data_IF_050427371550
#
_entry.id   IF_050427371550
#
_cell.length_a   1.000
_cell.length_b   1.000
_cell.length_c   1.000
_cell.angle_alpha   90.00
_cell.angle_beta   90.00
_cell.angle_gamma   90.00
#
_symmetry.space_group_name_H-M   'P 1'
#
loop_
_entity.id
_entity.type
_entity.pdbx_description
1 polymer ?
#
# COMPACT_ATOMS: atom_id res chain seq x y z
N UNK A 1 10.73 34.02 48.65
CA UNK A 1 12.22 32.57 48.42
C UNK A 1 11.20 31.47 47.90
N UNK A 2 9.38 31.01 47.93
CA UNK A 2 9.02 29.82 48.06
C UNK A 2 8.59 29.33 46.24
N UNK A 3 8.97 30.21 45.25
CA UNK A 3 9.24 30.29 43.84
C UNK A 3 9.59 29.13 43.16
N UNK A 4 10.77 29.55 43.62
CA UNK A 4 12.33 28.42 42.64
C UNK A 4 12.22 27.30 43.14
N UNK A 5 11.86 26.83 44.31
CA UNK A 5 11.53 25.49 45.10
C UNK A 5 10.69 24.64 44.19
N UNK A 6 9.48 25.10 44.11
CA UNK A 6 7.95 24.78 43.40
C UNK A 6 8.59 24.84 41.71
N UNK A 7 9.18 25.41 41.36
CA UNK A 7 9.75 25.05 40.04
C UNK A 7 11.22 24.14 39.69
N UNK A 8 11.80 24.03 40.48
CA UNK A 8 12.68 22.47 40.82
C UNK A 8 12.02 22.08 41.14
N UNK A 9 11.08 21.68 41.65
CA UNK A 9 10.26 20.79 42.32
C UNK A 9 8.87 20.10 41.07
N UNK A 10 9.01 20.84 40.41
CA UNK A 10 8.08 20.57 39.24
C UNK A 10 8.98 20.14 37.57
N UNK A 11 10.20 20.88 38.14
CA UNK A 11 11.56 20.00 36.81
C UNK A 11 11.89 18.87 36.87
N UNK A 12 11.72 18.32 38.58
CA UNK A 12 12.49 17.13 38.77
C UNK A 12 10.88 16.31 39.02
N UNK A 13 10.53 16.50 38.60
CA UNK A 13 8.98 15.34 39.13
C UNK A 13 8.65 15.13 37.39
N UNK A 14 9.51 15.77 36.28
CA UNK A 14 9.15 14.80 35.00
C UNK A 14 10.02 13.95 35.08
N UNK A 15 9.77 13.01 35.59
CA UNK A 15 10.31 11.39 34.99
C UNK A 15 10.62 11.31 33.68
N UNK A 16 11.92 10.76 33.37
CA UNK A 16 12.59 11.03 32.30
C UNK A 16 11.94 9.54 31.90
N UNK A 17 10.87 9.50 31.40
CA UNK A 17 9.80 8.44 30.87
C UNK A 17 11.06 7.74 29.52
N UNK A 18 10.78 7.02 29.08
CA UNK A 18 11.83 6.14 28.53
C UNK A 18 11.18 7.33 27.32
N UNK A 19 12.39 7.15 25.85
CA UNK A 19 11.75 7.88 24.42
C UNK A 19 10.85 6.89 23.68
N UNK A 20 9.99 7.54 23.24
CA UNK A 20 8.71 7.18 22.35
C UNK A 20 9.32 6.24 21.52
N UNK A 21 8.43 5.12 21.12
CA UNK A 21 9.48 4.53 20.28
C UNK A 21 8.79 4.68 18.77
N UNK A 22 9.46 4.29 17.59
CA UNK A 22 8.87 4.80 16.46
C UNK A 22 7.43 4.27 16.25
N UNK A 23 7.44 3.35 16.69
CA UNK A 23 5.97 2.75 16.59
C UNK A 23 4.60 3.56 17.44
N UNK A 24 4.91 3.45 18.55
CA UNK A 24 4.35 4.44 19.11
C UNK A 24 3.47 5.96 18.78
N UNK A 25 4.82 6.46 18.42
CA UNK A 25 4.69 7.41 17.69
C UNK A 25 3.73 7.53 16.51
N UNK A 26 4.21 7.00 15.23
CA UNK A 26 3.10 6.43 14.16
C UNK A 26 1.80 6.32 14.99
N UNK A 27 1.53 4.93 15.67
CA UNK A 27 0.03 4.99 16.40
C UNK A 27 -0.81 6.03 17.02
N UNK A 28 0.11 7.09 17.39
CA UNK A 28 -0.47 7.61 17.80
C UNK A 28 -0.76 9.22 17.64
N UNK A 29 0.30 9.34 15.96
CA UNK A 29 -0.36 10.30 14.98
C UNK A 29 -1.68 9.30 14.29
N UNK A 30 -1.77 8.50 13.63
CA UNK A 30 -2.60 7.74 13.31
C UNK A 30 -3.80 8.07 14.37
N UNK A 31 -3.91 7.97 15.41
CA UNK A 31 -4.91 8.15 16.72
C UNK A 31 -5.47 9.76 15.93
N UNK A 32 -4.62 10.40 16.02
CA UNK A 32 -5.14 11.88 15.91
C UNK A 32 -5.82 12.05 14.38
N UNK A 33 -4.82 11.42 13.32
CA UNK A 33 -5.48 12.01 12.01
C UNK A 33 -7.02 11.28 11.63
N UNK A 34 -7.39 10.03 12.66
CA UNK A 34 -8.12 9.19 12.12
C UNK A 34 -9.53 9.88 12.12
N UNK A 35 -9.77 10.74 12.52
CA UNK A 35 -11.55 11.64 12.75
C UNK A 35 -11.03 12.52 11.35
N UNK A 36 -10.15 12.73 10.81
CA UNK A 36 -10.17 13.61 9.33
C UNK A 36 -9.60 12.78 8.41
N UNK A 37 -9.35 11.60 8.53
CA UNK A 37 -9.31 10.63 7.65
C UNK A 37 -10.77 9.91 7.48
N UNK A 38 -11.57 9.96 8.31
CA UNK A 38 -12.61 9.50 8.14
C UNK A 38 -13.84 10.43 7.63
N UNK A 39 -13.27 11.67 7.67
CA UNK A 39 -14.19 12.49 6.45
C UNK A 39 -14.22 12.18 5.35
N UNK A 40 -12.91 11.49 4.78
CA UNK A 40 -12.50 11.33 3.12
C UNK A 40 -12.58 9.68 2.64
N UNK A 41 -12.64 9.24 3.72
CA UNK A 41 -13.05 7.87 3.85
C UNK A 41 -14.44 7.39 2.96
N UNK A 42 -14.39 6.54 2.29
CA UNK A 42 -15.68 6.06 1.35
C UNK A 42 -16.72 5.27 2.24
N UNK A 43 -18.10 6.02 2.07
CA UNK A 43 -19.02 5.33 3.02
C UNK A 43 -19.39 4.02 3.56
N UNK A 44 -19.28 3.28 2.44
CA UNK A 44 -19.17 1.62 2.82
C UNK A 44 -17.96 1.75 3.72
N UNK A 45 -16.54 1.61 4.27
CA UNK A 45 -15.80 1.30 4.38
C UNK A 45 -15.55 1.85 6.58
N UNK A 46 -15.01 1.33 6.98
CA UNK A 46 -14.91 1.52 8.37
C UNK A 46 -13.32 1.39 8.79
N UNK A 47 -13.69 2.95 9.63
CA UNK A 47 -12.20 3.84 9.25
C UNK A 47 -10.77 2.43 10.63
N UNK A 48 -11.38 2.32 11.55
CA UNK A 48 -11.29 1.19 12.67
C UNK A 48 -10.16 0.36 11.95
N UNK A 49 -11.21 -0.12 11.39
CA UNK A 49 -10.63 -1.25 9.85
C UNK A 49 -9.44 -0.66 9.48
N UNK A 50 -9.71 0.38 8.86
CA UNK A 50 -8.66 0.50 7.74
C UNK A 50 -7.53 1.27 8.35
N UNK A 51 -7.20 1.70 9.91
CA UNK A 51 -6.08 2.04 10.56
C UNK A 51 -5.74 0.81 11.03
N UNK A 52 -6.26 -0.22 11.32
CA UNK A 52 -5.41 -1.91 12.04
C UNK A 52 -5.16 -2.17 10.85
N UNK A 53 -5.38 -2.44 9.84
CA UNK A 53 -4.58 -2.41 8.53
C UNK A 53 -3.48 -1.54 8.15
N UNK A 54 -3.64 -0.72 8.14
CA UNK A 54 -2.81 0.38 7.99
C UNK A 54 -1.27 0.34 9.13
N UNK A 55 -1.42 0.32 10.28
CA UNK A 55 -0.85 -0.05 11.31
C UNK A 55 -0.06 -1.49 11.30
N UNK A 56 -1.15 -2.48 11.09
CA UNK A 56 -0.41 -3.97 10.54
C UNK A 56 0.59 -4.24 9.13
N UNK A 57 0.46 -3.37 8.23
CA UNK A 57 1.25 -3.04 7.04
C UNK A 57 2.93 -3.00 7.51
N UNK A 58 2.41 -1.32 8.39
CA UNK A 58 3.71 -0.74 8.63
C UNK A 58 4.57 -1.43 9.87
N UNK A 59 3.89 -2.24 10.49
CA UNK A 59 4.26 -3.56 11.91
C UNK A 59 5.09 -4.29 10.93
N UNK A 60 4.55 -4.92 9.54
CA UNK A 60 4.87 -6.02 8.86
C UNK A 60 6.36 -5.53 8.02
N UNK A 61 6.69 -4.22 7.68
CA UNK A 61 7.66 -3.61 7.15
C UNK A 61 8.62 -2.67 7.86
N UNK A 62 9.08 -3.57 8.72
CA UNK A 62 9.81 -2.34 9.57
C UNK A 62 10.81 -1.22 8.98
N UNK A 63 11.33 -1.37 7.64
CA UNK A 63 12.27 0.32 7.07
C UNK A 63 10.83 0.97 7.08
N UNK A 64 9.40 1.03 6.78
CA UNK A 64 8.80 2.01 6.82
C UNK A 64 8.52 3.16 8.33
N UNK A 65 8.62 2.73 9.16
CA UNK A 65 9.35 3.15 10.84
C UNK A 65 10.54 3.77 10.57
N UNK A 66 11.20 3.64 9.86
CA UNK A 66 12.33 4.73 9.57
C UNK A 66 12.18 5.98 8.08
N UNK A 67 10.99 5.38 7.77
CA UNK A 67 10.23 6.30 6.85
C UNK A 67 10.30 8.52 7.60
N UNK A 68 9.82 9.57 6.89
CA UNK A 68 9.47 10.49 7.66
C UNK A 68 8.12 10.19 7.78
N UNK A 69 7.66 10.94 8.88
CA UNK A 69 6.03 10.79 9.48
C UNK A 69 5.15 10.86 8.69
N UNK A 70 5.44 12.41 8.14
CA UNK A 70 4.58 13.13 7.02
C UNK A 70 4.43 12.48 5.95
N UNK A 71 5.26 11.73 4.97
CA UNK A 71 5.37 10.86 4.53
C UNK A 71 4.68 9.34 4.34
N UNK A 72 4.93 8.91 5.55
CA UNK A 72 3.81 7.41 5.99
C UNK A 72 2.41 7.80 5.81
N UNK A 73 1.85 8.79 7.15
CA UNK A 73 1.25 9.56 7.03
C UNK A 73 0.24 10.05 5.67
N UNK A 74 1.10 10.59 4.40
CA UNK A 74 0.42 11.33 3.23
C UNK A 74 0.25 9.75 2.61
N UNK A 75 1.16 8.49 2.53
CA UNK A 75 0.84 7.38 1.71
C UNK A 75 -0.69 6.62 2.36
N UNK A 76 -0.47 6.29 3.70
CA UNK A 76 -2.10 6.17 3.96
C UNK A 76 -3.30 7.33 3.80
N UNK A 77 -3.34 8.35 4.06
CA UNK A 77 -4.25 9.32 3.36
C UNK A 77 -4.42 9.10 2.24
N UNK A 78 -3.71 8.74 1.04
CA UNK A 78 -4.27 8.22 0.34
C UNK A 78 -4.50 6.72 -0.26
N UNK A 79 -4.05 5.94 0.55
CA UNK A 79 -5.16 4.57 0.79
C UNK A 79 -6.45 4.59 1.36
N UNK A 80 -6.99 5.87 2.34
CA UNK A 80 -7.82 6.45 3.11
C UNK A 80 -8.44 7.37 1.92
N UNK A 81 -8.26 7.96 0.86
CA UNK A 81 -8.64 8.61 -0.12
C UNK A 81 -9.79 7.73 -1.09
N UNK A 82 -8.97 6.85 -1.50
CA UNK A 82 -8.95 5.96 -2.52
C UNK A 82 -9.84 4.60 -2.01
N UNK A 83 -10.09 4.49 -0.62
CA UNK A 83 -10.63 3.28 -0.18
C UNK A 83 -9.99 2.06 -0.64
N UNK A 84 -8.54 1.81 -0.21
CA UNK A 84 -7.47 0.94 -0.42
C UNK A 84 -7.25 0.53 0.39
N UNK A 85 -7.32 -0.42 0.87
CA UNK A 85 -6.47 -1.44 1.88
C UNK A 85 -4.67 -2.06 1.46
N UNK A 86 -3.92 -1.40 2.05
CA UNK A 86 -2.45 -1.76 1.98
C UNK A 86 -2.43 -2.97 2.40
N UNK A 87 -1.76 -3.73 1.65
CA UNK A 87 -1.39 -5.41 2.52
C UNK A 87 -1.33 -6.35 1.31
N UNK A 88 -1.48 -7.83 1.97
CA UNK A 88 -1.15 -8.99 0.78
C UNK A 88 -2.69 -9.08 -0.48
N UNK A 89 -3.84 -8.47 0.10
CA UNK A 89 -5.10 -8.20 -1.39
C UNK A 89 -4.54 -7.72 -2.19
N UNK A 90 -3.49 -6.86 -2.41
CA UNK A 90 -2.78 -6.13 -3.75
C UNK A 90 -3.55 -5.39 -4.18
N UNK A 91 -4.67 -4.70 -3.13
CA UNK A 91 -5.54 -3.43 -3.37
C UNK A 91 -4.32 -2.42 -3.91
N UNK A 92 -3.50 -2.07 -2.36
CA UNK A 92 -2.23 -1.08 -2.66
C UNK A 92 -1.04 -1.43 -2.17
N UNK A 93 -0.17 -0.83 -2.09
CA UNK A 93 1.27 -1.02 -1.36
C UNK A 93 1.63 0.24 -0.90
N UNK A 94 2.21 0.30 0.50
CA UNK A 94 3.00 1.29 1.08
C UNK A 94 4.16 1.38 1.30
N UNK A 95 5.45 1.54 0.61
CA UNK A 95 6.67 0.67 0.13
C UNK A 95 7.69 2.10 0.65
N UNK A 96 8.73 1.71 0.99
CA UNK A 96 9.73 2.87 1.77
C UNK A 96 10.76 2.70 0.10
N UNK A 97 11.13 3.84 -0.01
CA UNK A 97 11.61 4.26 -1.02
C UNK A 97 13.30 5.49 -0.20
N UNK A 98 13.75 5.25 0.40
CA UNK A 98 14.81 5.54 1.25
C UNK A 98 14.48 6.22 2.59
N UNK A 99 13.95 7.61 2.74
CA UNK A 99 13.28 7.76 4.24
C UNK A 99 12.09 8.65 3.70
N UNK A 100 11.37 8.03 2.77
CA UNK A 100 10.07 7.98 2.22
C UNK A 100 8.94 7.00 2.11
N UNK A 101 7.92 7.48 2.78
CA UNK A 101 6.70 6.42 2.43
C UNK A 101 6.11 6.76 1.10
N UNK A 102 6.13 5.73 0.78
CA UNK A 102 5.20 6.20 -1.13
C UNK A 102 3.82 5.09 -1.10
N UNK A 103 2.91 5.45 -1.45
CA UNK A 103 1.75 4.94 -2.02
C UNK A 103 1.69 4.47 -3.49
N UNK A 104 1.20 3.28 -3.72
CA UNK A 104 1.21 2.73 -4.67
C UNK A 104 0.18 1.71 -5.14
N UNK A 105 -0.77 2.13 -6.15
CA UNK A 105 -1.99 1.26 -6.36
C UNK A 105 -1.81 0.08 -7.10
N UNK A 106 -2.16 -0.98 -6.41
CA UNK A 106 -2.32 -2.48 -6.58
C UNK A 106 -3.20 -2.53 -8.29
N UNK A 107 -2.67 -3.76 -8.70
CA UNK A 107 -3.73 -3.91 -9.58
C UNK A 107 -4.92 -3.81 -9.26
N UNK A 108 -4.89 -5.11 -8.70
CA UNK A 108 -6.41 -5.35 -8.14
C UNK A 108 -7.70 -4.01 -7.36
N UNK A 109 -6.14 -3.21 -6.78
CA UNK A 109 -7.02 -2.00 -6.47
C UNK A 109 -7.83 -1.11 -7.94
N UNK A 110 -6.80 -0.78 -8.87
CA UNK A 110 -7.44 -0.27 -10.18
C UNK A 110 -8.23 -0.82 -10.92
N UNK A 111 -8.62 -2.41 -10.63
CA UNK A 111 -9.66 -2.79 -11.48
C UNK A 111 -11.04 -2.87 -10.32
N UNK A 112 -10.41 -2.83 -8.91
CA UNK A 112 -11.54 -2.54 -8.25
C UNK A 112 -12.43 -1.16 -8.33
N UNK A 113 -11.11 0.08 -8.21
CA UNK A 113 -11.74 1.06 -8.56
C UNK A 113 -11.94 1.56 -9.77
N UNK A 114 -11.80 1.17 -10.78
CA UNK A 114 -12.89 0.79 -11.89
C UNK A 114 -13.66 0.35 -12.01
N UNK A 115 -14.10 -0.81 -11.61
CA UNK A 115 -15.41 -1.44 -11.47
C UNK A 115 -16.58 -0.59 -10.86
N UNK A 116 -16.03 0.27 -9.33
CA UNK A 116 -16.91 1.10 -8.36
C UNK A 116 -17.22 2.19 -9.32
N UNK A 117 -17.02 2.43 -11.28
CA UNK A 117 -17.75 3.83 -11.78
C UNK A 117 -18.96 3.28 -12.09
N UNK A 118 -19.69 1.85 -11.92
CA UNK A 118 -20.81 1.05 -12.56
C UNK A 118 -20.83 1.11 -14.19
N UNK A 119 -19.68 1.25 -14.95
CA UNK A 119 -19.47 1.49 -16.52
C UNK A 119 -19.13 0.35 -16.63
N UNK A 120 -18.19 -0.33 -16.00
CA UNK A 120 -17.23 -0.92 -16.44
C UNK A 120 -17.77 -2.79 -15.88
N UNK A 121 -18.14 -3.83 -16.50
CA UNK A 121 -18.39 -5.31 -16.46
C UNK A 121 -17.88 -6.01 -16.01
N UNK A 122 -16.24 -5.82 -16.92
CA UNK A 122 -15.04 -6.60 -16.46
C UNK A 122 -14.03 -6.54 -16.78
N UNK A 123 -12.49 -6.71 -16.04
CA UNK A 123 -11.07 -6.17 -16.68
C UNK A 123 -10.91 -7.48 -16.61
N UNK A 124 -9.55 -7.89 -17.62
CA UNK A 124 -8.70 -8.79 -17.26
C UNK A 124 -7.76 -8.36 -17.75
N UNK A 125 -6.31 -10.10 -17.53
CA UNK A 125 -5.27 -9.38 -18.53
C UNK A 125 -4.75 -10.98 -18.30
N UNK A 126 -3.63 -10.76 -19.91
CA UNK A 126 -3.33 -12.22 -20.16
C UNK A 126 -1.97 -11.66 -20.56
N UNK A 127 -0.54 -12.25 -20.28
CA UNK A 127 0.26 -13.22 -21.39
C UNK A 127 0.04 -13.28 -22.45
N UNK A 128 0.92 -13.39 -23.69
CA UNK A 128 1.44 -14.00 -24.54
C UNK A 128 2.99 -14.28 -25.00
N UNK A 129 2.67 -15.68 -25.48
CA UNK A 129 3.82 -16.41 -25.65
C UNK A 129 3.77 -16.90 -27.49
N UNK A 130 5.02 -17.04 -27.70
CA UNK A 130 5.52 -17.35 -29.17
C UNK A 130 5.00 -18.33 -29.77
N UNK A 131 3.63 -19.66 -28.84
CA UNK A 131 3.57 -20.21 -29.61
C UNK A 131 1.88 -20.11 -29.25
N UNK A 132 2.02 -18.61 -29.02
CA UNK A 132 0.34 -18.75 -29.00
C UNK A 132 -0.49 -18.33 -29.62
N UNK A 133 -1.58 -18.64 -30.18
CA UNK A 133 -2.36 -18.06 -31.63
C UNK A 133 -2.44 -16.90 -31.02
N UNK A 134 -2.35 -15.41 -31.63
CA UNK A 134 -2.48 -14.19 -31.42
C UNK A 134 -2.58 -13.52 -32.55
N UNK A 135 -3.79 -12.65 -32.28
CA UNK A 135 -4.12 -11.52 -33.56
C UNK A 135 -4.39 -10.40 -32.37
N UNK A 136 -3.95 -9.07 -32.84
CA UNK A 136 -3.98 -8.10 -32.31
C UNK A 136 -4.07 -7.05 -33.81
N UNK A 137 -4.73 -5.93 -33.91
CA UNK A 137 -5.50 -4.96 -34.59
C UNK A 137 -5.66 -4.34 -34.32
N UNK A 138 -5.40 -2.62 -34.44
CA UNK A 138 -6.04 -1.19 -33.83
C UNK A 138 -6.48 -1.22 -35.39
N UNK A 139 -7.55 0.07 -35.53
CA UNK A 139 -8.09 0.50 -36.70
C UNK A 139 -9.45 1.10 -36.19
N UNK A 140 -10.50 1.56 -37.12
CA UNK A 140 -11.46 1.55 -36.98
C UNK A 140 -12.51 0.23 -36.68
N UNK A 141 -12.28 -0.95 -36.74
CA UNK A 141 -12.47 -1.71 -36.19
C UNK A 141 -11.55 -2.81 -35.28
N UNK A 142 -11.05 -2.50 -33.40
CA UNK A 142 -9.99 -2.97 -33.07
C UNK A 142 -10.55 -4.75 -33.32
N UNK A 143 -9.75 -5.49 -33.50
CA UNK A 143 -9.59 -7.08 -33.02
C UNK A 143 -8.75 -7.76 -32.08
N UNK A 144 -8.74 -8.20 -31.54
CA UNK A 144 -8.23 -9.34 -30.16
C UNK A 144 -8.25 -10.61 -30.12
N UNK A 145 -7.94 -11.53 -30.68
CA UNK A 145 -7.75 -13.07 -30.59
C UNK A 145 -6.84 -13.22 -29.90
N UNK A 146 -6.98 -14.76 -28.75
CA UNK A 146 -6.09 -15.34 -28.23
C UNK A 146 -5.96 -16.36 -28.05
N UNK A 147 -6.00 -17.34 -28.24
CA UNK A 147 -5.90 -18.61 -28.05
C UNK A 147 -4.66 -19.40 -27.08
N UNK A 148 -4.41 -19.41 -26.02
CA UNK A 148 -3.38 -20.30 -25.15
C UNK A 148 -2.59 -21.53 -25.98
N UNK A 149 -1.59 -21.82 -26.44
CA UNK A 149 -0.84 -22.79 -26.19
C UNK A 149 -1.44 -23.89 -25.43
N UNK A 150 -2.02 -24.87 -25.24
CA UNK A 150 -2.27 -26.34 -24.48
C UNK A 150 -0.75 -26.84 -24.02
N UNK A 151 -0.13 -27.05 -25.00
CA UNK A 151 1.80 -27.21 -24.39
C UNK A 151 2.75 -26.17 -24.08
N UNK A 152 3.71 -26.39 -24.21
CA UNK A 152 4.99 -25.70 -24.42
C UNK A 152 4.53 -24.40 -25.13
N UNK A 153 4.01 -22.88 -24.61
CA UNK A 153 3.98 -21.79 -25.04
C UNK A 153 4.95 -20.74 -25.21
N UNK A 154 6.23 -21.26 -24.54
CA UNK A 154 7.55 -21.16 -25.54
C UNK A 154 7.79 -19.69 -25.02
N UNK A 155 8.49 -18.53 -25.47
CA UNK A 155 8.90 -17.20 -24.94
C UNK A 155 7.71 -16.30 -24.47
N UNK A 156 8.00 -15.44 -23.25
CA UNK A 156 7.11 -14.54 -23.22
C UNK A 156 7.34 -13.68 -24.41
N UNK A 157 6.11 -12.89 -24.80
CA UNK A 157 6.33 -12.06 -26.38
C UNK A 157 5.68 -10.60 -25.75
N UNK A 158 4.32 -10.64 -24.44
CA UNK A 158 4.13 -9.27 -24.83
C UNK A 158 2.77 -9.75 -23.34
N UNK A 159 1.81 -8.86 -23.26
CA UNK A 159 0.89 -8.60 -22.68
C UNK A 159 -0.08 -8.01 -23.03
N UNK A 160 -1.56 -8.09 -22.23
CA UNK A 160 -2.81 -7.21 -22.78
C UNK A 160 -3.65 -7.24 -21.42
N UNK A 161 -4.17 -6.58 -22.27
CA UNK A 161 -5.58 -5.97 -20.77
C UNK A 161 -6.85 -5.54 -21.75
N UNK A 162 -7.98 -6.34 -21.45
CA UNK A 162 -9.54 -5.84 -22.14
C UNK A 162 -10.27 -5.31 -21.02
N UNK A 163 -10.99 -4.37 -20.71
CA UNK A 163 -11.94 -3.75 -20.20
C UNK A 163 -13.40 -3.85 -21.20
N UNK A 164 -14.57 -4.45 -20.92
CA UNK A 164 -15.77 -4.13 -21.23
C UNK A 164 -17.21 -3.46 -20.39
N UNK A 165 -17.10 -2.85 -21.19
CA UNK A 165 -18.27 -1.67 -20.67
C UNK A 165 -19.86 -2.35 -20.88
N UNK A 166 -20.25 -1.84 -19.55
CA UNK A 166 -22.08 -2.12 -19.52
C UNK A 166 -22.87 -1.82 -20.46
N UNK A 167 -22.80 -1.08 -21.43
CA UNK A 167 -23.39 -0.24 -22.61
C UNK A 167 -22.75 -1.07 -23.86
N UNK A 168 -21.65 -1.57 -23.58
CA UNK A 168 -21.22 -2.02 -24.88
C UNK A 168 -19.95 -1.80 -25.04
N UNK A 169 -19.19 -2.35 -26.08
CA UNK A 169 -18.15 -2.12 -26.33
C UNK A 169 -16.99 -2.54 -25.68
N UNK A 170 -15.47 -2.11 -25.90
CA UNK A 170 -14.43 -2.50 -25.15
C UNK A 170 -13.14 -1.50 -25.12
N UNK A 171 -12.58 -1.59 -24.36
CA UNK A 171 -10.99 -0.89 -24.21
C UNK A 171 -9.78 -2.38 -24.24
N UNK A 172 -9.07 -2.15 -24.81
CA UNK A 172 -8.16 -3.23 -25.31
C UNK A 172 -6.69 -2.22 -25.38
N UNK A 173 -5.95 -3.19 -24.55
CA UNK A 173 -4.19 -2.58 -24.73
C UNK A 173 -3.47 -3.88 -25.07
N UNK A 174 -2.21 -3.74 -25.62
CA UNK A 174 -1.69 -4.97 -25.75
C UNK A 174 -0.20 -4.53 -25.82
N UNK A 175 1.06 -4.90 -25.19
CA UNK A 175 2.33 -3.91 -24.74
C UNK A 175 2.84 -5.43 -25.00
N UNK A 176 4.09 -5.30 -26.10
CA UNK A 176 5.19 -6.06 -26.39
C UNK A 176 5.98 -6.10 -25.30
N UNK A 177 6.65 -7.28 -24.99
CA UNK A 177 8.27 -7.38 -23.90
C UNK A 177 8.69 -6.36 -24.03
N UNK A 178 9.08 -5.92 -25.35
CA UNK A 178 9.90 -4.42 -25.70
C UNK A 178 9.73 -3.37 -24.70
N UNK A 179 8.58 -2.96 -24.85
CA UNK A 179 7.60 -1.90 -24.32
C UNK A 179 7.35 -1.70 -22.62
N UNK A 180 7.13 -3.14 -22.57
CA UNK A 180 7.00 -3.92 -20.70
C UNK A 180 8.10 -3.20 -20.40
N UNK A 181 9.60 -3.94 -20.91
CA UNK A 181 10.70 -3.51 -20.30
C UNK A 181 11.23 -2.49 -20.89
N UNK A 182 11.28 -1.42 -21.18
CA UNK A 182 11.47 0.02 -21.30
C UNK A 182 10.66 0.59 -19.92
N UNK A 183 9.47 0.08 -19.63
CA UNK A 183 8.98 0.61 -18.44
C UNK A 183 9.17 0.12 -17.61
N UNK A 184 9.52 -1.57 -17.53
CA UNK A 184 10.40 -1.35 -16.17
C UNK A 184 11.67 -0.74 -15.70
N UNK A 185 12.87 -0.35 -16.82
CA UNK A 185 14.03 0.01 -16.42
C UNK A 185 13.66 1.59 -15.77
N UNK A 186 12.21 2.39 -15.66
CA UNK A 186 12.09 3.21 -15.15
C UNK A 186 11.55 3.31 -13.42
N UNK A 187 10.95 2.09 -13.29
CA UNK A 187 10.98 1.65 -11.96
C UNK A 187 12.15 1.71 -10.82
N UNK A 188 12.49 2.55 -9.93
CA UNK A 188 13.27 2.69 -8.63
C UNK A 188 13.77 1.08 -8.40
N UNK A 189 12.68 0.31 -8.34
CA UNK A 189 12.61 -1.58 -8.08
C UNK A 189 13.41 -2.38 -8.93
N UNK A 190 13.25 -1.60 -10.17
CA UNK A 190 13.44 -2.53 -11.27
C UNK A 190 14.82 -3.61 -11.31
N UNK A 191 16.02 -3.10 -10.64
CA UNK A 191 17.04 -3.87 -10.56
C UNK A 191 17.22 -4.19 -9.03
N UNK A 192 16.28 -4.15 -8.05
CA UNK A 192 16.43 -4.86 -6.51
C UNK A 192 15.96 -6.69 -6.80
N UNK A 193 16.98 -7.15 -5.92
CA UNK A 193 17.14 -8.49 -6.22
C UNK A 193 15.83 -8.92 -5.49
N UNK A 194 15.03 -8.17 -4.81
CA UNK A 194 13.81 -8.24 -3.76
C UNK A 194 12.51 -7.66 -4.85
N UNK A 195 12.80 -7.34 -6.39
CA UNK A 195 11.89 -6.50 -7.38
C UNK A 195 10.70 -8.01 -7.78
N UNK A 196 9.40 -7.75 -7.36
CA UNK A 196 8.87 -8.61 -8.26
C UNK A 196 8.81 -8.77 -9.68
N UNK A 197 9.46 -8.26 -10.50
CA UNK A 197 9.75 -8.32 -12.03
C UNK A 197 11.06 -9.85 -11.81
N UNK A 198 11.86 -10.27 -10.88
CA UNK A 198 12.60 -11.42 -10.58
C UNK A 198 11.32 -12.31 -10.16
N UNK A 199 10.63 -12.61 -9.76
CA UNK A 199 9.78 -13.50 -8.80
C UNK A 199 7.98 -13.85 -9.75
N UNK A 200 7.71 -12.98 -10.37
CA UNK A 200 6.27 -12.56 -10.56
C UNK A 200 6.18 -11.78 -11.82
N UNK A 201 7.33 -12.29 -13.03
CA UNK A 201 7.59 -11.45 -14.54
C UNK A 201 5.94 -10.60 -14.67
N UNK A 202 5.45 -12.15 -15.17
CA UNK A 202 4.51 -12.06 -16.01
C UNK A 202 3.11 -11.00 -15.46
N UNK A 203 2.95 -10.96 -13.76
CA UNK A 203 2.44 -10.59 -12.90
C UNK A 203 2.81 -8.77 -13.00
N UNK A 204 3.63 -8.63 -12.59
CA UNK A 204 4.27 -7.18 -13.63
C UNK A 204 4.27 -6.77 -14.83
N UNK A 205 4.17 -7.51 -15.71
CA UNK A 205 3.81 -7.09 -17.21
C UNK A 205 2.44 -7.08 -17.11
N UNK A 206 1.39 -7.71 -17.02
CA UNK A 206 0.03 -7.61 -16.70
C UNK A 206 -0.49 -5.91 -16.03
N UNK A 207 0.42 -6.45 -14.75
CA UNK A 207 -0.38 -5.07 -13.96
C UNK A 207 0.37 -3.69 -14.80
N UNK A 208 1.25 -3.75 -15.69
CA UNK A 208 1.78 -2.96 -16.44
C UNK A 208 0.92 -2.14 -17.57
N UNK A 209 0.24 -3.36 -18.24
CA UNK A 209 -0.70 -3.09 -19.08
C UNK A 209 -2.13 -2.57 -18.39
N UNK A 210 -2.80 -3.02 -17.79
CA UNK A 210 -3.93 -2.42 -17.29
C UNK A 210 -3.50 -1.00 -16.24
N UNK A 211 -2.52 -0.86 -15.74
CA UNK A 211 -2.40 0.75 -15.83
C UNK A 211 -2.34 1.78 -16.81
N UNK A 212 -1.91 1.10 -18.01
CA UNK A 212 -1.34 2.23 -19.13
C UNK A 212 -3.08 2.32 -19.47
N UNK A 213 -3.57 0.73 -19.84
CA UNK A 213 -5.43 1.05 -20.19
C UNK A 213 -5.88 2.24 -19.08
N UNK A 214 -5.99 1.68 -17.71
CA UNK A 214 -6.66 2.72 -16.86
C UNK A 214 -7.03 4.04 -17.13
N UNK A 215 -5.59 4.89 -18.14
CA UNK A 215 -6.18 6.19 -18.13
C UNK A 215 -7.22 6.46 -19.19
N UNK A 216 -8.02 5.25 -19.43
CA UNK A 216 -8.84 5.51 -20.97
C UNK A 216 -10.21 4.77 -20.80
N UNK A 217 -10.13 4.17 -18.98
CA UNK A 217 -11.43 3.86 -18.61
C UNK A 217 -12.39 5.03 -17.50
N UNK A 218 -13.73 4.96 -17.90
CA UNK A 218 -14.79 5.42 -17.24
C UNK A 218 -14.51 5.67 -16.30
N UNK A 219 -13.95 6.24 -15.21
CA UNK A 219 -13.47 6.20 -13.90
C UNK A 219 -13.76 7.61 -13.08
N UNK A 220 -14.22 7.64 -11.69
CA UNK A 220 -14.61 9.25 -11.47
C UNK A 220 -13.36 9.93 -11.78
N UNK A 221 -13.81 11.38 -11.39
CA UNK A 221 -13.01 12.15 -11.25
C UNK A 221 -11.78 12.14 -10.24
N UNK A 222 -12.55 11.62 -9.10
CA UNK A 222 -11.81 11.86 -7.60
C UNK A 222 -10.64 10.60 -7.86
N UNK A 223 -11.02 9.31 -8.51
CA UNK A 223 -10.42 8.24 -8.84
C UNK A 223 -9.63 8.92 -9.79
N UNK A 224 -9.77 9.35 -10.59
CA UNK A 224 -8.69 9.72 -11.79
C UNK A 224 -7.21 10.98 -11.13
N UNK A 225 -7.97 11.76 -10.26
CA UNK A 225 -7.00 12.48 -9.86
C UNK A 225 -5.97 11.91 -8.49
N UNK A 226 -6.38 10.67 -8.05
CA UNK A 226 -5.71 10.55 -7.08
C UNK A 226 -4.19 9.43 -7.61
N UNK A 227 -5.25 8.43 -8.57
CA UNK A 227 -4.13 7.81 -9.71
C UNK A 227 -3.16 8.48 -10.24
N UNK A 228 -3.51 9.86 -10.54
CA UNK A 228 -2.34 10.52 -10.62
C UNK A 228 -1.65 11.11 -10.04
N UNK A 229 -1.72 10.98 -8.79
CA UNK A 229 -0.55 10.59 -7.59
C UNK A 229 -0.12 9.66 -7.33
N UNK A 230 -0.39 8.60 -7.82
CA UNK A 230 0.49 7.13 -7.19
C UNK A 230 1.85 7.26 -7.71
N UNK A 231 2.52 6.72 -6.94
CA UNK A 231 3.90 6.75 -6.87
C UNK A 231 4.39 8.23 -6.49
N UNK A 232 3.77 9.60 -6.27
CA UNK A 232 3.99 10.09 -5.92
C UNK A 232 4.44 10.37 -4.05
N UNK A 233 4.92 11.22 -3.47
CA UNK A 233 5.73 11.29 -2.15
C UNK A 233 4.77 12.23 -1.38
N UNK A 234 3.67 12.17 -0.80
CA UNK A 234 3.14 13.04 -0.40
C UNK A 234 2.98 13.96 1.17
N UNK A 235 3.47 15.24 1.14
CA UNK A 235 4.15 15.37 2.56
C UNK A 235 2.93 16.23 3.10
N UNK A 236 1.94 17.19 2.39
CA UNK A 236 1.12 18.17 2.48
C UNK A 236 0.54 17.95 3.47
N UNK A 237 0.23 16.96 4.62
CA UNK A 237 -0.52 16.23 5.71
C UNK A 237 0.12 17.84 6.26
N UNK A 238 -0.62 18.79 6.63
CA UNK A 238 -0.11 20.21 7.11
C UNK A 238 -0.78 20.10 8.44
N UNK A 239 0.07 18.98 9.11
CA UNK A 239 0.28 19.98 11.15
C UNK A 239 2.15 19.00 10.71
N UNK A 240 2.52 20.11 10.82
CA UNK A 240 4.00 19.77 11.28
C UNK A 240 4.04 18.82 12.20
N UNK A 241 4.82 17.30 12.15
CA UNK A 241 4.31 16.11 13.90
C UNK A 241 5.27 17.10 14.93
N UNK A 242 3.98 17.44 15.54
CA UNK A 242 4.01 18.07 16.38
C UNK A 242 4.21 16.56 17.32
N UNK A 243 5.66 16.89 18.52
CA UNK A 243 5.86 15.54 19.35
C UNK A 243 4.42 15.44 19.97
N UNK A 244 3.99 13.91 19.68
CA UNK A 244 2.90 13.58 20.66
C UNK A 244 3.25 13.18 21.95
N UNK A 245 3.39 14.45 23.19
CA UNK A 245 3.51 13.52 24.40
C UNK A 245 2.82 11.81 24.14
N UNK A 246 3.19 10.68 24.45
CA UNK A 246 2.14 9.61 24.58
C UNK A 246 2.34 9.26 25.96
N UNK A 247 1.48 9.50 26.66
CA UNK A 247 1.31 9.12 28.23
C UNK A 247 1.54 7.39 28.22
N UNK A 248 2.60 6.82 29.21
CA UNK A 248 2.97 5.64 29.20
C UNK A 248 1.63 4.51 29.28
N UNK A 249 1.60 3.79 28.20
CA UNK A 249 0.39 2.58 28.35
C UNK A 249 1.05 2.20 30.29
N UNK A 250 -0.46 2.39 30.91
CA UNK A 250 -0.33 1.90 32.74
C UNK A 250 -0.19 0.59 32.04
N UNK A 251 1.31 -0.22 32.64
CA UNK A 251 1.41 -1.43 31.98
C UNK A 251 0.52 -2.51 33.42
N UNK A 252 -0.07 -3.46 32.87
CA UNK A 252 -0.38 -4.55 33.01
C UNK A 252 0.21 -5.52 33.90
N UNK A 253 0.54 -5.07 35.48
CA UNK A 253 0.78 -6.07 35.94
C UNK A 253 1.45 -7.27 35.81
N UNK A 254 2.51 -7.97 34.96
CA UNK A 254 3.31 -9.05 35.00
C UNK A 254 3.08 -9.85 36.50
N UNK A 255 2.04 -10.43 36.72
CA UNK A 255 2.32 -11.76 38.12
C UNK A 255 3.26 -12.61 38.33
N UNK A 256 4.34 -12.14 38.40
CA UNK A 256 5.64 -13.69 38.07
C UNK A 256 4.79 -14.28 39.48
N UNK A 257 4.81 -15.70 39.31
CA UNK A 257 4.52 -16.39 40.23
C UNK A 257 5.72 -17.06 40.57
N UNK A 258 6.02 -17.02 42.49
CA UNK A 258 6.93 -17.09 42.42
C UNK A 258 6.94 -18.67 42.97
N UNK A 259 8.30 -18.84 42.17
CA UNK A 259 8.46 -20.48 42.04
C UNK A 259 9.75 -20.82 43.49
N UNK A 260 8.70 -21.06 44.68
CA UNK A 260 9.48 -21.65 45.73
C UNK A 260 10.67 -22.79 45.74
N UNK A 261 11.21 -22.43 46.04
CA UNK A 261 12.86 -23.22 46.37
C UNK A 261 12.19 -24.26 47.44
N UNK A 262 12.12 -25.61 47.09
CA UNK A 262 12.12 -26.44 48.21
C UNK A 262 13.34 -27.19 48.16
N UNK A 263 13.61 -26.67 48.90
CA UNK A 263 15.29 -27.85 49.94
C UNK A 263 14.93 -29.22 50.66
N UNK A 264 15.27 -30.25 49.25
CA UNK A 264 15.25 -31.66 50.40
C UNK A 264 16.30 -32.08 51.32
N UNK A 265 16.02 -32.42 52.53
CA UNK A 265 16.65 -32.54 53.68
C UNK A 265 17.66 -33.75 53.02
N UNK A 266 19.04 -33.90 53.35
CA UNK A 266 19.84 -35.31 53.05
C UNK A 266 20.25 -35.30 55.08
N UNK A 267 19.53 -36.25 55.29
CA UNK A 267 19.86 -36.90 56.75
C UNK A 267 19.73 -38.28 56.47
N UNK A 268 20.96 -39.64 56.91
CA UNK A 268 20.97 -40.98 57.69
C UNK A 268 21.37 -41.78 56.55
#
# INVERSE_FOLDING_TARGET
>A
MATNEKLKNQLTNRKESAPVTPEQTVEAYMKKMAPRMAEVLPKHMDMNRMSRIALTTIRTNPKLLECAVPSLMGAVMQAVQLGLEPGLLGHCYILPYKREATFIIGYKGMIDLARRSGHIQSIYAHAVHENDEFEYELGLHPKLEHKPSHGDRGAFIGAYAVAHFKDGGYQMEFMPKSEIEKRRKRSASANSSYSPWSSDYEEMAKKTVVRYMFKYLPISIEVQTQAQQDEVVRKDITEEPEFIEVDPIEGEQVITEDAGQQEFPIEG
#
